data_IF_575373095180
#
_entry.id   IF_575373095180
#
_cell.length_a   1.000
_cell.length_b   1.000
_cell.length_c   1.000
_cell.angle_alpha   90.00
_cell.angle_beta   90.00
_cell.angle_gamma   90.00
#
_symmetry.space_group_name_H-M   'P 1'
#
loop_
_entity.id
_entity.type
_entity.pdbx_description
1 polymer ?
#
# COMPACT_ATOMS: atom_id res chain seq x y z
N UNK A 1 -19.47 -4.11 -22.00
CA UNK A 1 -18.02 -4.45 -21.97
C UNK A 1 -17.28 -4.93 -20.80
N UNK A 2 -17.41 -5.88 -20.40
CA UNK A 2 -17.80 -6.97 -19.27
C UNK A 2 -15.96 -7.32 -18.68
N UNK A 3 -14.71 -6.50 -18.97
CA UNK A 3 -13.20 -6.63 -18.49
C UNK A 3 -12.55 -5.84 -18.57
N UNK A 4 -13.24 -4.75 -18.55
CA UNK A 4 -12.79 -3.72 -18.39
C UNK A 4 -11.82 -2.82 -17.30
N UNK A 5 -12.66 -2.99 -16.40
CA UNK A 5 -12.55 -3.26 -14.65
C UNK A 5 -11.72 -3.63 -14.14
N UNK A 6 -11.88 -4.90 -14.49
CA UNK A 6 -10.62 -6.08 -14.01
C UNK A 6 -9.09 -5.31 -14.44
N UNK A 7 -9.19 -5.22 -16.11
CA UNK A 7 -7.90 -5.02 -16.88
C UNK A 7 -7.39 -3.41 -16.18
N UNK A 8 -8.15 -2.54 -15.77
CA UNK A 8 -8.14 -0.91 -15.02
C UNK A 8 -8.00 -1.67 -13.13
N UNK A 9 -7.97 -2.26 -12.43
CA UNK A 9 -7.83 -2.07 -11.33
C UNK A 9 -6.97 -3.02 -11.16
N UNK A 10 -5.89 -4.10 -12.16
CA UNK A 10 -4.90 -4.95 -12.13
C UNK A 10 -3.94 -3.75 -12.52
N UNK A 11 -3.85 -3.01 -13.57
CA UNK A 11 -2.82 -1.93 -13.87
C UNK A 11 -2.84 -1.02 -12.76
N UNK A 12 -3.96 -0.66 -12.10
CA UNK A 12 -3.78 0.86 -11.13
C UNK A 12 -2.95 -0.20 -9.98
N UNK A 13 -3.38 -1.73 -9.40
CA UNK A 13 -3.10 -2.43 -8.32
C UNK A 13 -1.92 -2.83 -8.62
N UNK A 14 -0.87 -3.00 -10.02
CA UNK A 14 0.73 -3.09 -9.89
C UNK A 14 1.03 -2.12 -10.06
N UNK A 15 0.19 -0.72 -10.54
CA UNK A 15 1.41 0.92 -10.06
C UNK A 15 1.35 1.01 -8.94
N UNK A 16 0.20 0.84 -7.66
CA UNK A 16 0.38 0.99 -6.55
C UNK A 16 1.67 -0.07 -6.03
N UNK A 17 1.80 -1.19 -6.68
CA UNK A 17 3.03 -1.79 -6.15
C UNK A 17 4.27 -0.87 -6.36
N UNK A 18 4.03 -0.83 -7.39
CA UNK A 18 5.84 -0.22 -7.66
C UNK A 18 6.00 1.13 -7.50
N UNK A 19 4.41 1.74 -7.10
CA UNK A 19 5.48 3.27 -6.34
C UNK A 19 5.33 2.90 -4.97
N UNK A 20 4.77 2.19 -4.07
CA UNK A 20 5.18 1.74 -2.86
C UNK A 20 6.76 1.51 -3.12
N UNK A 21 6.87 0.51 -3.77
CA UNK A 21 8.35 0.08 -3.89
C UNK A 21 8.92 1.10 -4.17
N UNK A 22 9.25 2.04 -4.83
CA UNK A 22 9.53 3.55 -5.36
C UNK A 22 9.74 4.37 -4.63
N UNK A 23 8.76 4.42 -3.23
CA UNK A 23 8.82 5.17 -2.30
C UNK A 23 9.43 5.16 -0.89
N UNK A 24 9.65 3.34 -0.86
CA UNK A 24 10.96 2.86 -0.20
C UNK A 24 12.07 3.47 -0.32
N UNK A 25 12.63 2.89 -2.03
CA UNK A 25 13.48 3.27 -2.02
C UNK A 25 14.36 4.76 -2.19
N UNK A 26 13.39 5.54 -1.65
CA UNK A 26 13.47 7.05 -1.54
C UNK A 26 14.48 7.49 -0.34
N UNK A 27 13.20 6.59 0.42
CA UNK A 27 13.19 7.35 1.76
C UNK A 27 14.61 6.57 2.43
N UNK A 28 14.83 4.99 2.12
CA UNK A 28 16.42 4.58 2.55
C UNK A 28 17.55 5.79 1.73
N UNK A 29 17.47 5.82 0.77
CA UNK A 29 18.11 6.47 -0.11
C UNK A 29 18.71 7.76 0.70
N UNK A 30 17.74 8.49 0.92
CA UNK A 30 17.40 10.01 1.60
C UNK A 30 17.43 9.88 3.08
N UNK A 31 17.80 8.68 4.03
CA UNK A 31 18.20 8.15 5.67
C UNK A 31 19.01 8.40 5.05
N UNK A 32 19.93 7.49 4.39
CA UNK A 32 21.66 7.14 4.05
C UNK A 32 22.41 8.53 4.32
N UNK A 33 21.74 9.65 3.17
CA UNK A 33 22.16 10.84 3.25
C UNK A 33 22.47 11.58 4.45
N UNK A 34 21.55 11.71 4.91
CA UNK A 34 21.35 12.09 6.57
C UNK A 34 22.03 11.73 7.68
N UNK A 35 22.36 10.19 7.73
CA UNK A 35 23.39 9.53 8.64
C UNK A 35 24.56 9.80 8.18
N UNK A 36 25.09 10.26 6.86
CA UNK A 36 26.37 10.23 6.62
C UNK A 36 26.74 11.78 6.78
N UNK A 37 25.85 12.81 6.97
CA UNK A 37 25.43 14.13 7.64
C UNK A 37 25.32 14.24 8.97
N UNK A 38 25.18 13.14 10.09
CA UNK A 38 25.46 13.69 11.25
C UNK A 38 23.78 13.59 11.83
N UNK A 39 22.93 13.99 10.83
CA UNK A 39 21.86 14.52 11.75
C UNK A 39 20.68 12.88 12.15
N UNK A 40 20.14 13.37 13.38
CA UNK A 40 19.58 12.22 14.12
C UNK A 40 18.29 12.18 13.14
N UNK A 41 17.65 11.26 13.09
CA UNK A 41 16.74 11.30 11.99
C UNK A 41 15.21 10.93 12.35
N UNK A 42 14.30 12.22 12.89
CA UNK A 42 12.82 11.93 13.42
C UNK A 42 13.13 11.35 14.47
N UNK A 43 11.54 11.63 15.06
CA UNK A 43 10.97 11.14 16.81
C UNK A 43 11.08 9.46 16.75
N UNK A 44 11.35 9.11 17.45
CA UNK A 44 11.46 6.94 17.81
C UNK A 44 9.94 6.87 18.22
N UNK A 45 8.95 7.42 18.99
CA UNK A 45 7.89 7.30 19.22
C UNK A 45 7.05 7.45 17.81
N UNK A 46 7.06 8.14 16.84
CA UNK A 46 6.35 8.16 15.77
C UNK A 46 6.50 7.14 14.86
N UNK A 47 8.01 6.44 14.78
CA UNK A 47 8.41 5.48 13.87
C UNK A 47 7.74 3.95 15.13
N UNK A 48 7.93 3.87 15.86
CA UNK A 48 7.16 2.79 16.52
C UNK A 48 5.52 2.58 16.73
N UNK A 49 5.07 3.81 16.33
CA UNK A 49 3.29 3.98 16.16
C UNK A 49 3.05 3.36 15.15
N UNK A 50 3.76 3.95 14.10
CA UNK A 50 3.75 3.58 12.46
C UNK A 50 3.96 1.92 12.61
N UNK A 51 4.92 1.21 13.27
CA UNK A 51 5.02 -0.04 12.97
C UNK A 51 3.98 -1.30 13.93
N UNK A 52 3.53 -0.77 14.74
CA UNK A 52 2.63 -1.01 15.66
C UNK A 52 0.83 -1.19 14.56
N UNK A 53 0.88 -0.45 13.78
CA UNK A 53 -0.15 -0.58 12.92
C UNK A 53 -0.38 -0.96 11.83
N UNK A 54 1.02 -1.81 11.42
CA UNK A 54 1.25 -2.40 10.25
C UNK A 54 0.46 -3.75 9.95
N UNK A 55 0.60 -4.81 11.00
CA UNK A 55 -0.40 -5.61 10.98
C UNK A 55 -2.21 -5.75 10.53
N UNK A 56 -2.45 -4.15 10.96
CA UNK A 56 -3.88 -3.84 10.71
C UNK A 56 -3.94 -3.93 9.12
N UNK A 57 -2.98 -2.94 8.31
CA UNK A 57 -3.03 -2.67 7.11
C UNK A 57 -3.41 -4.26 6.40
N UNK A 58 -2.59 -5.11 6.38
CA UNK A 58 -2.31 -6.56 5.89
C UNK A 58 -4.16 -7.24 6.19
N UNK A 59 -4.00 -7.19 7.48
CA UNK A 59 -5.18 -7.62 8.10
C UNK A 59 -6.79 -6.87 7.42
N UNK A 60 -6.98 -5.92 6.96
CA UNK A 60 -7.44 -5.14 6.34
C UNK A 60 -7.55 -5.77 5.22
N UNK A 61 -6.39 -5.85 3.96
CA UNK A 61 -6.22 -6.22 2.67
C UNK A 61 -6.93 -7.88 2.68
N UNK A 62 -6.36 -8.34 3.66
CA UNK A 62 -6.66 -9.78 3.82
C UNK A 62 -8.75 -10.09 3.78
N UNK A 63 -8.77 -9.26 4.95
CA UNK A 63 -10.69 -9.69 5.07
C UNK A 63 -11.29 -8.25 3.64
N UNK A 64 -10.85 -7.91 3.00
CA UNK A 64 -11.46 -6.86 1.91
C UNK A 64 -11.13 -8.07 0.92
N UNK A 65 -10.24 -8.86 0.61
CA UNK A 65 -10.17 -9.61 -0.32
C UNK A 65 -11.18 -11.24 0.11
N UNK A 66 -11.24 -11.41 1.35
CA UNK A 66 -12.40 -12.47 1.54
C UNK A 66 -13.80 -12.19 0.97
N UNK A 67 -13.63 -10.64 1.78
CA UNK A 67 -15.37 -10.11 1.52
C UNK A 67 -15.93 -10.23 -0.08
N UNK A 68 -14.66 -9.50 -1.00
CA UNK A 68 -14.70 -10.07 -2.44
C UNK A 68 -15.15 -11.25 -3.05
N UNK A 69 -14.22 -11.98 -2.37
CA UNK A 69 -14.41 -13.72 -2.97
C UNK A 69 -15.64 -14.31 -2.68
N UNK A 70 -16.15 -13.59 -1.62
CA UNK A 70 -17.09 -14.17 -0.94
C UNK A 70 -18.45 -13.50 -1.10
N UNK A 71 -18.49 -12.32 -1.30
CA UNK A 71 -19.82 -11.52 -1.86
C UNK A 71 -19.99 -11.71 -3.54
N UNK A 72 -18.72 -12.31 -4.05
CA UNK A 72 -18.68 -12.89 -5.63
C UNK A 72 -19.31 -14.27 -5.86
N UNK A 73 -19.50 -14.92 -5.14
CA UNK A 73 -19.91 -16.16 -4.79
C UNK A 73 -21.04 -16.54 -4.03
N UNK A 74 -21.63 -15.66 -3.34
CA UNK A 74 -22.48 -15.98 -2.38
C UNK A 74 -23.57 -14.86 -2.98
N UNK A 75 -23.74 -14.08 -3.79
CA UNK A 75 -24.03 -13.42 -4.41
C UNK A 75 -24.36 -13.35 -5.53
N UNK A 76 -25.49 -12.53 -6.52
CA UNK A 76 -25.87 -12.07 -7.91
C UNK A 76 -24.61 -11.69 -8.71
N UNK A 77 -23.63 -11.11 -7.57
CA UNK A 77 -22.50 -10.57 -8.38
C UNK A 77 -21.65 -10.99 -10.07
N UNK A 78 -21.98 -12.75 -9.76
CA UNK A 78 -21.31 -13.24 -10.87
C UNK A 78 -21.93 -12.83 -12.24
N UNK A 79 -23.17 -11.92 -11.92
CA UNK A 79 -23.83 -11.81 -13.73
C UNK A 79 -23.45 -10.65 -14.19
N UNK A 80 -22.95 -9.34 -12.90
CA UNK A 80 -22.47 -8.46 -13.12
C UNK A 80 -21.09 -8.01 -13.60
N UNK A 81 -20.20 -8.93 -12.38
CA UNK A 81 -18.26 -9.26 -12.58
C UNK A 81 -18.13 -10.22 -13.18
N UNK A 82 -17.17 -10.32 -13.93
CA UNK A 82 -16.10 -11.12 -14.76
C UNK A 82 -14.87 -11.43 -13.34
N UNK A 83 -15.08 -13.46 -13.70
CA UNK A 83 -13.82 -13.67 -12.71
C UNK A 83 -12.41 -12.76 -12.81
N UNK A 84 -12.04 -12.31 -14.36
CA UNK A 84 -11.31 -11.31 -14.68
C UNK A 84 -11.32 -9.81 -13.79
N UNK A 85 -12.49 -9.22 -13.11
CA UNK A 85 -13.13 -8.41 -12.55
C UNK A 85 -12.56 -8.41 -11.33
N UNK A 86 -13.29 -9.67 -10.73
CA UNK A 86 -12.96 -10.25 -9.17
C UNK A 86 -11.24 -10.34 -9.16
N UNK A 87 -10.26 -10.73 -9.78
CA UNK A 87 -8.86 -10.74 -10.00
C UNK A 87 -8.37 -9.52 -9.83
N UNK A 88 -9.00 -9.00 -10.88
CA UNK A 88 -8.84 -7.09 -11.25
C UNK A 88 -8.58 -6.58 -9.83
N UNK A 89 -9.90 -6.91 -9.01
CA UNK A 89 -10.60 -5.76 -7.56
C UNK A 89 -9.14 -6.57 -6.32
N UNK A 90 -8.93 -7.82 -6.72
CA UNK A 90 -8.51 -8.63 -5.72
C UNK A 90 -6.62 -7.86 -5.40
N UNK A 91 -6.10 -7.76 -6.89
CA UNK A 91 -4.88 -7.18 -6.91
C UNK A 91 -5.23 -5.78 -6.44
N UNK A 92 -5.93 -4.87 -7.16
CA UNK A 92 -6.14 -3.37 -6.26
C UNK A 92 -6.09 -3.53 -4.61
N UNK A 93 -6.99 -4.09 -4.25
CA UNK A 93 -6.83 -4.50 -2.79
C UNK A 93 -5.39 -4.48 -2.26
N UNK A 94 -4.61 -5.64 -2.53
CA UNK A 94 -3.74 -6.04 -2.32
C UNK A 94 -2.51 -5.06 -2.62
N UNK A 95 -2.78 -4.21 -3.62
CA UNK A 95 -1.60 -3.17 -3.87
C UNK A 95 -1.99 -1.93 -3.25
N UNK A 96 -3.10 -1.64 -2.89
CA UNK A 96 -3.46 -0.69 -1.85
C UNK A 96 -3.08 -0.66 -0.57
N UNK A 97 -3.69 -1.97 -0.15
CA UNK A 97 -2.82 -2.26 1.64
C UNK A 97 -1.50 -2.26 1.26
N UNK A 98 -0.60 -2.91 0.59
CA UNK A 98 1.17 -2.81 0.48
C UNK A 98 1.37 -1.03 -0.01
N UNK A 99 0.98 -0.73 -0.26
CA UNK A 99 1.21 0.77 -0.91
C UNK A 99 0.82 1.91 0.84
N UNK A 100 -0.06 1.82 0.94
CA UNK A 100 -0.30 2.14 2.92
C UNK A 100 0.36 1.62 3.74
N UNK A 101 0.79 0.30 3.68
CA UNK A 101 1.77 -0.13 4.82
C UNK A 101 3.44 0.03 4.53
N UNK A 102 3.81 0.54 3.16
CA UNK A 102 4.99 1.17 3.01
C UNK A 102 5.18 2.51 2.94
N UNK A 103 4.10 3.03 3.31
CA UNK A 103 3.90 4.51 2.99
C UNK A 103 4.05 5.02 4.78
N UNK A 104 2.93 3.89 5.77
CA UNK A 104 3.02 4.02 6.94
C UNK A 104 4.55 3.28 7.91
N UNK A 105 4.94 2.34 7.03
CA UNK A 105 6.48 1.77 7.74
C UNK A 105 7.79 3.05 7.08
N UNK A 106 7.07 3.07 6.24
CA UNK A 106 8.69 4.53 5.59
C UNK A 106 7.94 5.90 5.73
N UNK A 107 7.31 6.61 7.05
CA UNK A 107 7.00 7.78 6.28
C UNK A 107 8.09 9.21 6.31
N UNK A 108 8.23 9.98 5.40
CA UNK A 108 9.34 11.09 5.53
C UNK A 108 9.04 11.99 6.77
N UNK A 109 8.87 11.78 8.07
CA UNK A 109 9.00 12.34 9.04
C UNK A 109 10.11 11.71 9.69
N UNK A 110 10.68 13.11 9.16
CA UNK A 110 12.61 13.12 9.91
C UNK A 110 13.11 14.38 9.09
N UNK A 111 12.84 13.72 7.64
CA UNK A 111 13.72 13.71 6.11
C UNK A 111 12.81 15.73 6.00
N UNK A 112 11.77 15.70 6.26
CA UNK A 112 11.09 17.19 5.74
C UNK A 112 11.59 18.09 7.12
N UNK A 113 11.36 17.32 8.36
CA UNK A 113 11.96 18.59 9.91
C UNK A 113 13.34 19.24 9.52
N UNK A 114 14.27 18.45 8.89
CA UNK A 114 15.50 18.66 8.91
C UNK A 114 15.96 19.72 7.78
N UNK A 115 15.02 19.88 6.74
CA UNK A 115 15.06 21.08 5.51
C UNK A 115 14.66 22.36 6.40
N UNK A 116 14.27 22.61 7.53
CA UNK A 116 13.42 23.27 8.16
C UNK A 116 14.78 24.30 9.23
N UNK A 117 16.05 23.60 9.72
CA UNK A 117 17.01 23.88 10.43
C UNK A 117 18.15 24.20 9.81
#
# INVERSE_FOLDING_TARGET
>A
MRYYLGVVCLLLGIWLIYKAIDHRKRVIAARERMQTKGKVLGDPALGSMGVAMLPFYVLYGAIASLLLIGGFFLSDLSQYLSILDLAGLIVLVIGHSVFITMRTAYPRLGLDLSNSQ
#
